data_IF_049505398348
#
_entry.id   IF_049505398348
#
_cell.length_a   1.000
_cell.length_b   1.000
_cell.length_c   1.000
_cell.angle_alpha   90.00
_cell.angle_beta   90.00
_cell.angle_gamma   90.00
#
_symmetry.space_group_name_H-M   'P 1'
#
loop_
_entity.id
_entity.type
_entity.pdbx_description
1 polymer ?
#
# COMPACT_ATOMS: atom_id res chain seq x y z
N UNK A 1 2.53 13.22 -2.82
CA UNK A 1 1.19 13.03 -2.34
C UNK A 1 0.43 13.60 -3.78
N UNK A 2 -0.69 12.96 -4.38
CA UNK A 2 -1.72 13.33 -4.95
C UNK A 2 -2.37 15.38 -4.99
N UNK A 3 -2.08 15.96 -5.34
CA UNK A 3 -2.36 17.00 -4.97
C UNK A 3 -4.35 17.55 -4.65
N UNK A 4 -5.23 16.09 -5.38
CA UNK A 4 -6.04 16.02 -4.80
C UNK A 4 -6.23 14.88 -3.23
N UNK A 5 -5.37 14.22 -2.96
CA UNK A 5 -5.49 13.90 -1.64
C UNK A 5 -4.74 15.18 -0.69
N UNK A 6 -4.05 15.84 -1.02
CA UNK A 6 -3.96 17.07 0.10
C UNK A 6 -5.06 18.16 0.03
N UNK A 7 -5.91 18.26 -1.04
CA UNK A 7 -6.39 19.16 -1.05
C UNK A 7 -8.01 18.86 -0.16
N UNK A 8 -8.24 17.60 -0.57
CA UNK A 8 -9.17 17.47 1.27
C UNK A 8 -9.06 17.01 2.08
N UNK A 9 -7.73 16.96 3.00
CA UNK A 9 -7.74 16.87 3.92
C UNK A 9 -5.88 17.44 4.91
N UNK A 10 -5.53 18.25 3.74
CA UNK A 10 -4.19 18.06 4.19
C UNK A 10 -4.62 19.86 3.87
N UNK A 11 -5.22 20.61 2.85
CA UNK A 11 -4.69 21.73 2.59
C UNK A 11 -4.68 22.66 3.64
N UNK A 12 -5.07 22.14 4.48
CA UNK A 12 -5.01 23.52 5.75
C UNK A 12 -3.92 22.81 6.85
N UNK A 13 -3.45 21.10 6.73
CA UNK A 13 -3.13 20.60 7.68
C UNK A 13 -3.07 20.33 9.09
N UNK A 14 -4.15 20.95 9.09
CA UNK A 14 -5.29 20.57 10.65
C UNK A 14 -6.42 20.13 10.73
N UNK A 15 -6.49 18.87 11.68
CA UNK A 15 -8.04 18.49 11.40
C UNK A 15 -9.07 18.89 11.94
N UNK A 16 -9.02 19.50 12.85
CA UNK A 16 -9.69 20.75 13.28
C UNK A 16 -10.85 21.61 11.83
N UNK A 17 -10.01 21.96 10.80
CA UNK A 17 -10.66 22.67 9.71
C UNK A 17 -11.59 21.64 8.86
N UNK A 18 -11.82 20.48 9.36
CA UNK A 18 -12.88 19.83 8.96
C UNK A 18 -14.04 20.14 9.57
N UNK A 19 -15.05 20.87 8.96
CA UNK A 19 -16.57 21.04 9.61
C UNK A 19 -16.82 19.75 10.24
N UNK A 20 -17.15 20.09 11.81
CA UNK A 20 -17.56 18.43 12.27
C UNK A 20 -18.83 18.45 11.98
N UNK A 21 -19.39 19.20 11.24
CA UNK A 21 -20.58 18.33 10.26
C UNK A 21 -20.59 17.35 9.04
N UNK A 22 -19.64 18.09 8.40
CA UNK A 22 -18.69 16.89 7.59
C UNK A 22 -18.75 15.33 8.21
N UNK A 23 -19.34 14.43 8.16
CA UNK A 23 -19.39 13.50 8.87
C UNK A 23 -18.19 12.40 8.01
N UNK A 24 -17.26 12.93 8.64
CA UNK A 24 -16.14 11.66 8.60
C UNK A 24 -15.97 11.25 10.07
N UNK A 25 -16.80 10.83 10.45
CA UNK A 25 -16.63 9.38 11.26
C UNK A 25 -15.06 8.32 11.67
N UNK A 26 -14.58 8.93 12.63
CA UNK A 26 -13.64 8.17 12.62
C UNK A 26 -14.05 7.12 12.87
N UNK A 27 -14.97 6.36 13.49
CA UNK A 27 -16.09 5.51 14.27
C UNK A 27 -16.18 4.46 12.99
N UNK A 28 -15.80 4.79 11.42
CA UNK A 28 -16.37 3.97 10.61
C UNK A 28 -15.08 3.03 10.29
N UNK A 29 -14.81 1.77 10.17
CA UNK A 29 -13.53 0.90 9.75
C UNK A 29 -13.29 1.04 8.55
N UNK A 30 -14.60 1.64 7.49
CA UNK A 30 -13.86 1.72 6.26
C UNK A 30 -13.39 2.95 6.28
N UNK A 31 -12.61 3.45 5.35
CA UNK A 31 -11.39 4.72 4.69
C UNK A 31 -12.68 5.46 4.07
N UNK A 32 -13.07 6.39 4.23
CA UNK A 32 -14.04 7.14 3.43
C UNK A 32 -13.00 7.83 2.02
N UNK A 33 -13.80 7.67 1.18
CA UNK A 33 -13.56 8.14 -0.54
C UNK A 33 -14.55 8.96 -0.99
N UNK A 34 -14.08 9.64 -2.04
CA UNK A 34 -15.05 9.85 -3.11
C UNK A 34 -14.71 9.91 -4.67
N UNK A 35 -15.56 9.16 -5.32
CA UNK A 35 -15.77 8.93 -6.69
C UNK A 35 -17.09 8.91 -6.74
N UNK A 36 -17.01 9.56 -8.61
CA UNK A 36 -18.20 9.09 -9.00
C UNK A 36 -18.72 8.03 -10.14
N UNK A 37 -17.64 7.18 -9.73
CA UNK A 37 -17.85 5.80 -10.58
C UNK A 37 -18.84 4.98 -9.54
N UNK A 38 -19.47 5.30 -8.43
CA UNK A 38 -19.79 4.23 -7.37
C UNK A 38 -21.12 5.30 -7.06
N UNK A 39 -22.34 4.50 -6.19
CA UNK A 39 -22.84 5.43 -5.93
C UNK A 39 -22.49 6.07 -4.57
N UNK A 40 -23.76 6.83 -4.25
CA UNK A 40 -23.23 7.63 -2.92
C UNK A 40 -24.13 6.12 -1.63
N UNK A 41 -22.77 6.77 -0.53
CA UNK A 41 -23.23 5.40 0.95
C UNK A 41 -22.79 4.23 0.29
N UNK A 42 -22.20 3.83 -0.97
CA UNK A 42 -21.61 2.70 -1.39
C UNK A 42 -20.11 1.91 -0.76
N UNK A 43 -20.19 0.95 -0.31
CA UNK A 43 -19.05 0.39 0.21
C UNK A 43 -18.27 -0.43 -0.71
N UNK A 44 -16.96 -0.11 -0.67
CA UNK A 44 -16.42 -0.53 -1.86
C UNK A 44 -14.89 -1.42 -1.24
N UNK A 45 -14.77 -2.07 -2.07
CA UNK A 45 -13.21 -3.37 -1.51
C UNK A 45 -12.30 -2.39 -2.91
N UNK A 46 -10.87 -2.34 -2.12
CA UNK A 46 -9.96 -1.45 -3.16
C UNK A 46 -8.62 -2.50 -2.85
N UNK A 47 -7.61 -2.40 -3.98
CA UNK A 47 -6.04 -2.94 -3.89
C UNK A 47 -5.47 -2.18 -4.86
N UNK A 48 -4.04 -1.95 -4.66
CA UNK A 48 -2.99 -1.58 -5.67
C UNK A 48 -1.84 -2.50 -6.15
N UNK A 49 -1.54 -2.70 -6.98
CA UNK A 49 -0.17 -3.62 -7.42
C UNK A 49 0.62 -3.56 -7.15
N UNK A 50 2.13 -4.13 -6.69
CA UNK A 50 1.61 -5.11 -5.99
C UNK A 50 0.65 -5.90 -4.75
N UNK A 51 -0.37 -7.13 -4.87
CA UNK A 51 -0.85 -7.33 -3.92
C UNK A 51 -0.16 -8.57 -3.35
N UNK A 52 0.28 -8.57 -2.04
CA UNK A 52 1.14 -9.62 -1.40
C UNK A 52 0.28 -9.84 -0.27
N UNK A 53 -1.23 -9.86 0.38
CA UNK A 53 -1.53 -10.55 1.30
C UNK A 53 -3.11 -9.85 1.81
N UNK A 54 -3.39 -10.51 2.51
CA UNK A 54 -5.16 -10.44 3.13
C UNK A 54 -4.63 -8.44 3.95
N UNK A 55 -3.76 -7.89 4.12
CA UNK A 55 -3.46 -6.85 4.82
C UNK A 55 -3.15 -5.91 4.06
N UNK A 56 -3.42 -5.84 2.25
CA UNK A 56 -3.21 -5.03 1.41
C UNK A 56 -4.89 -4.69 0.94
N UNK A 57 -5.86 -5.50 1.20
CA UNK A 57 -6.79 -5.60 0.90
C UNK A 57 -7.69 -4.41 1.79
N UNK A 58 -8.34 -3.15 1.01
CA UNK A 58 -8.69 -1.42 1.60
C UNK A 58 -10.09 -2.11 1.75
N UNK A 59 -10.97 -1.34 2.64
CA UNK A 59 -12.14 -1.05 2.55
C UNK A 59 -12.66 0.06 2.66
N UNK A 60 -13.68 0.60 1.49
CA UNK A 60 -13.99 2.00 1.17
C UNK A 60 -15.39 2.16 1.48
N UNK A 61 -15.31 3.23 1.96
CA UNK A 61 -17.21 4.05 2.10
C UNK A 61 -17.17 5.22 0.98
N UNK A 62 -17.79 5.01 -0.28
CA UNK A 62 -18.08 6.52 -0.76
C UNK A 62 -18.75 6.97 -0.29
N UNK A 63 -18.52 8.47 0.24
CA UNK A 63 -19.20 9.27 0.20
C UNK A 63 -19.25 10.67 -0.19
N UNK A 64 -20.68 10.93 -1.38
CA UNK A 64 -20.46 11.87 -1.81
C UNK A 64 -20.63 13.44 -0.83
N UNK A 65 -19.89 14.15 -1.77
CA UNK A 65 -19.77 15.54 -1.34
C UNK A 65 -19.79 16.96 -1.66
N UNK A 66 -20.94 17.63 -1.32
CA UNK A 66 -21.33 18.65 -2.32
C UNK A 66 -19.96 19.89 -2.75
N UNK A 67 -19.17 19.92 -1.63
CA UNK A 67 -17.85 20.42 -2.39
C UNK A 67 -16.89 20.21 -3.05
N UNK A 68 -16.99 18.96 -3.21
CA UNK A 68 -16.02 17.99 -3.91
C UNK A 68 -16.91 18.38 -5.34
N UNK A 69 -18.35 18.48 -5.35
CA UNK A 69 -19.04 18.18 -6.62
C UNK A 69 -18.50 20.29 -7.60
N UNK A 70 -18.90 21.00 -6.35
CA UNK A 70 -19.03 22.68 -6.86
C UNK A 70 -17.22 22.62 -6.92
N UNK A 71 -16.46 22.56 -6.80
CA UNK A 71 -14.96 22.76 -6.36
C UNK A 71 -13.89 22.16 -7.34
N UNK A 72 -14.44 20.53 -7.45
CA UNK A 72 -13.72 19.28 -8.42
C UNK A 72 -14.65 18.78 -9.30
N UNK A 73 -14.69 18.96 -10.68
CA UNK A 73 -14.84 18.35 -11.87
C UNK A 73 -14.45 17.09 -12.26
N UNK A 74 -14.15 15.96 -11.08
CA UNK A 74 -13.44 14.65 -11.18
C UNK A 74 -14.64 13.50 -12.46
N UNK A 75 -13.97 13.20 -12.82
CA UNK A 75 -14.24 12.13 -13.46
C UNK A 75 -14.35 10.84 -13.08
N UNK A 76 -15.04 10.14 -13.32
CA UNK A 76 -15.23 8.27 -12.89
C UNK A 76 -13.94 7.34 -12.81
N UNK A 77 -12.91 8.00 -13.49
CA UNK A 77 -11.56 7.40 -13.03
C UNK A 77 -10.89 7.99 -11.88
N UNK A 78 -11.27 9.15 -10.99
CA UNK A 78 -10.55 9.65 -10.33
C UNK A 78 -11.36 9.36 -9.07
N UNK A 79 -10.49 8.60 -8.10
CA UNK A 79 -11.05 8.31 -6.46
C UNK A 79 -10.16 9.33 -5.83
N UNK A 80 -11.15 9.67 -4.85
CA UNK A 80 -10.11 10.86 -3.70
C UNK A 80 -10.25 10.27 -2.60
N UNK A 81 -9.37 10.10 -1.85
CA UNK A 81 -9.14 8.92 -0.48
C UNK A 81 -9.09 9.81 0.72
N UNK A 82 -9.55 10.02 2.01
CA UNK A 82 -9.47 10.26 3.24
C UNK A 82 -8.18 9.77 3.75
N UNK A 83 -6.98 10.89 3.20
CA UNK A 83 -5.86 10.06 4.09
C UNK A 83 -5.49 11.01 5.93
N UNK A 84 -6.46 11.32 6.59
CA UNK A 84 -6.32 11.93 7.68
C UNK A 84 -6.95 10.73 8.61
N UNK A 85 -5.64 10.49 9.59
CA UNK A 85 -5.94 9.55 10.88
C UNK A 85 -6.38 8.31 9.91
N UNK A 86 -5.50 7.66 8.64
CA UNK A 86 -6.25 6.45 8.02
C UNK A 86 -4.90 5.70 7.82
N UNK A 87 -4.82 4.19 7.67
CA UNK A 87 -3.77 3.36 7.28
C UNK A 87 -3.76 3.15 6.00
N UNK A 88 -4.67 4.38 4.73
CA UNK A 88 -4.88 3.78 3.44
C UNK A 88 -3.43 3.67 2.79
N UNK A 89 -2.14 4.59 3.08
CA UNK A 89 -1.08 4.17 2.08
C UNK A 89 -0.73 3.51 2.29
N UNK A 90 0.11 2.50 4.11
CA UNK A 90 0.40 2.03 4.06
C UNK A 90 -0.38 0.51 3.51
N UNK A 91 -1.40 0.32 3.72
CA UNK A 91 -1.85 -0.63 3.15
C UNK A 91 -1.88 -0.57 1.82
N UNK A 92 -1.78 0.12 1.59
CA UNK A 92 -1.55 0.11 -0.02
C UNK A 92 0.05 0.25 -0.89
N UNK A 93 0.64 -0.60 0.19
CA UNK A 93 2.17 -0.99 0.06
C UNK A 93 3.05 0.20 -0.41
N UNK A 94 2.94 1.82 0.51
CA UNK A 94 3.62 3.11 1.00
C UNK A 94 2.97 4.14 -0.62
N UNK A 95 1.84 3.95 -0.63
CA UNK A 95 1.28 4.28 -2.11
C UNK A 95 1.56 5.77 -1.57
N UNK A 96 2.16 6.65 -2.25
CA UNK A 96 2.22 8.30 -2.63
C UNK A 96 1.34 8.73 -3.27
N UNK A 97 0.68 8.63 -4.20
CA UNK A 97 -0.60 9.20 -4.94
C UNK A 97 -0.39 10.33 -6.01
N UNK A 98 1.57 10.02 -6.82
CA UNK A 98 1.36 10.37 -7.78
C UNK A 98 1.39 10.26 -8.92
N UNK A 99 -0.09 9.93 -8.95
CA UNK A 99 -0.43 9.25 -10.12
C UNK A 99 -0.80 7.61 -9.69
N UNK A 100 -0.67 7.15 -9.17
CA UNK A 100 -1.07 5.31 -8.73
C UNK A 100 -2.12 4.93 -9.07
N UNK A 101 -2.30 3.80 -9.27
CA UNK A 101 -3.60 3.35 -9.96
C UNK A 101 -4.38 2.15 -8.98
N UNK A 102 -5.92 2.35 -8.35
CA UNK A 102 -6.11 1.15 -7.54
C UNK A 102 -7.19 0.83 -8.21
N UNK A 103 -7.18 -0.78 -8.08
CA UNK A 103 -8.38 -1.17 -8.24
C UNK A 103 -9.51 -1.12 -7.24
N UNK A 104 -10.89 -1.33 -7.48
CA UNK A 104 -12.12 -0.67 -7.03
C UNK A 104 -13.27 -1.88 -7.27
N UNK A 105 -13.99 -1.92 -6.24
CA UNK A 105 -14.82 -3.09 -6.51
C UNK A 105 -16.17 -2.79 -5.39
N UNK A 106 -17.63 -2.89 -6.24
CA UNK A 106 -19.00 -3.01 -4.77
C UNK A 106 -19.52 -4.40 -5.03
N UNK A 107 -18.56 -5.76 -5.99
CA UNK A 107 -19.41 -6.60 -5.22
C UNK A 107 -19.12 -7.57 -3.98
N UNK A 108 -20.33 -7.83 -3.54
CA UNK A 108 -20.81 -7.73 -2.46
C UNK A 108 -19.79 -8.80 -1.52
N UNK A 109 -19.64 -9.48 -2.32
CA UNK A 109 -18.81 -11.19 -1.45
C UNK A 109 -17.35 -10.72 -0.82
N UNK A 110 -16.57 -9.81 -2.18
CA UNK A 110 -14.97 -9.26 -2.17
C UNK A 110 -15.05 -7.62 -1.04
N UNK A 111 -16.06 -6.90 -1.08
CA UNK A 111 -16.41 -6.18 -0.03
C UNK A 111 -16.49 -6.59 1.56
N UNK A 112 -17.33 -7.47 1.49
CA UNK A 112 -17.52 -8.46 2.86
C UNK A 112 -15.96 -8.83 3.16
N UNK A 113 -15.39 -9.48 2.36
CA UNK A 113 -13.98 -9.81 2.42
C UNK A 113 -12.72 -8.78 2.59
N UNK A 114 -13.08 -7.74 2.23
CA UNK A 114 -12.07 -6.95 2.04
C UNK A 114 -12.45 -6.13 4.16
N UNK A 115 -14.05 -5.77 4.15
CA UNK A 115 -14.58 -5.85 5.93
C UNK A 115 -13.70 -6.73 6.37
N UNK A 116 -13.55 -7.77 6.47
CA UNK A 116 -13.23 -8.90 7.53
C UNK A 116 -11.78 -8.94 7.60
N UNK A 117 -10.76 -8.68 6.08
CA UNK A 117 -9.43 -8.15 6.48
C UNK A 117 -9.30 -7.10 7.13
N UNK A 118 -9.97 -5.88 6.84
CA UNK A 118 -9.73 -4.41 7.83
C UNK A 118 -10.07 -4.94 9.25
N UNK A 119 -10.58 -5.57 9.57
CA UNK A 119 -11.45 -6.20 11.10
C UNK A 119 -9.74 -7.11 11.17
N UNK A 120 -9.31 -7.76 10.90
CA UNK A 120 -8.56 -8.67 11.20
C UNK A 120 -6.98 -8.84 11.19
N UNK A 121 -6.54 -8.04 10.32
CA UNK A 121 -5.41 -8.14 9.72
C UNK A 121 -4.98 -6.56 9.65
N UNK A 122 -3.56 -6.46 11.11
CA UNK A 122 -2.91 -4.72 10.99
C UNK A 122 -2.20 -5.05 9.33
N UNK A 123 -1.98 -2.98 9.44
CA UNK A 123 -1.48 -2.84 8.02
C UNK A 123 -0.03 -3.57 8.60
N UNK A 124 0.86 -3.54 7.34
CA UNK A 124 2.35 -3.58 7.70
C UNK A 124 3.07 -1.89 7.12
N UNK A 125 3.47 -1.42 8.23
CA UNK A 125 4.28 -0.37 7.76
C UNK A 125 5.76 -0.99 7.57
N UNK A 126 6.70 -0.27 6.49
CA UNK A 126 7.96 0.05 6.16
C UNK A 126 8.84 0.67 7.69
N UNK A 127 9.54 0.02 8.28
CA UNK A 127 10.41 1.20 9.43
C UNK A 127 12.07 0.87 9.06
N UNK A 128 12.12 0.02 7.90
CA UNK A 128 13.66 -0.10 7.67
C UNK A 128 14.31 0.96 7.49
N UNK A 129 15.37 1.40 8.13
CA UNK A 129 15.99 2.50 7.67
C UNK A 129 16.57 2.79 6.90
N UNK A 130 16.98 3.61 6.32
CA UNK A 130 18.13 4.59 4.67
C UNK A 130 18.75 3.59 5.42
N UNK A 131 19.78 3.36 3.89
CA UNK A 131 21.12 3.54 3.63
C UNK A 131 21.77 4.38 4.63
N UNK A 132 22.59 4.44 4.88
CA UNK A 132 23.54 5.85 5.66
C UNK A 132 25.16 5.61 4.74
N UNK A 133 25.11 4.90 3.74
CA UNK A 133 26.37 4.83 3.11
C UNK A 133 26.64 5.72 1.67
N UNK A 134 27.70 7.12 1.77
CA UNK A 134 28.22 7.82 1.42
C UNK A 134 28.50 7.59 -0.16
N UNK A 135 28.00 8.09 -1.24
CA UNK A 135 28.23 7.70 -2.56
C UNK A 135 29.03 9.22 -3.07
N UNK A 136 30.23 9.12 -3.39
CA UNK A 136 31.26 9.87 -4.38
C UNK A 136 30.66 10.26 -5.67
N UNK A 137 30.49 11.37 -6.46
CA UNK A 137 30.58 11.73 -7.98
C UNK A 137 31.18 11.02 -8.73
N UNK A 138 31.84 9.89 -8.67
CA UNK A 138 32.83 8.86 -9.08
C UNK A 138 31.71 7.95 -10.07
N UNK A 139 32.29 7.72 -11.59
CA UNK A 139 31.55 6.55 -12.07
C UNK A 139 31.93 5.63 -11.35
N UNK A 140 32.51 4.95 -10.44
CA UNK A 140 32.65 3.63 -9.74
C UNK A 140 31.15 3.83 -8.91
N UNK A 141 30.56 4.97 -8.17
CA UNK A 141 29.33 4.69 -7.50
C UNK A 141 28.23 5.20 -8.34
N UNK A 142 27.92 5.53 -9.49
CA UNK A 142 27.36 5.85 -10.76
C UNK A 142 27.20 4.30 -10.90
N UNK A 143 28.17 3.31 -10.89
CA UNK A 143 27.35 1.89 -11.35
C UNK A 143 27.25 0.98 -10.41
N UNK A 144 27.55 1.68 -9.09
CA UNK A 144 27.33 0.78 -7.68
C UNK A 144 25.93 1.13 -7.81
N UNK A 145 25.18 2.14 -8.13
CA UNK A 145 24.52 2.98 -8.14
C UNK A 145 23.21 2.30 -8.92
N UNK A 146 23.67 2.24 -10.38
CA UNK A 146 22.85 1.73 -11.34
C UNK A 146 22.65 0.07 -11.47
N UNK A 147 23.73 -0.79 -10.51
CA UNK A 147 23.55 -2.17 -10.15
C UNK A 147 22.70 -2.13 -9.19
N UNK A 148 22.25 -1.56 -8.37
CA UNK A 148 21.25 -1.60 -7.20
C UNK A 148 19.93 -1.58 -7.75
N UNK A 149 19.78 -0.50 -8.62
CA UNK A 149 18.60 -0.38 -9.67
C UNK A 149 18.56 -1.31 -10.41
N UNK A 150 19.00 -2.04 -10.73
CA UNK A 150 18.63 -2.89 -12.09
C UNK A 150 18.23 -4.19 -11.10
N UNK A 151 18.66 -4.18 -10.28
CA UNK A 151 18.77 -5.47 -9.01
C UNK A 151 16.92 -5.37 -8.68
N UNK A 152 16.49 -4.21 -8.60
CA UNK A 152 15.50 -3.80 -7.58
C UNK A 152 14.24 -4.69 -8.42
N UNK A 153 14.27 -4.32 -9.92
CA UNK A 153 13.10 -4.99 -10.40
C UNK A 153 13.09 -6.47 -10.66
N UNK A 154 13.91 -7.42 -10.39
CA UNK A 154 14.03 -8.38 -10.23
C UNK A 154 13.30 -8.83 -8.77
N UNK A 155 14.06 -8.14 -7.74
CA UNK A 155 13.38 -8.46 -6.46
C UNK A 155 11.80 -8.21 -6.08
N UNK A 156 11.09 -7.03 -6.85
CA UNK A 156 9.58 -7.10 -6.88
C UNK A 156 9.19 -8.01 -7.06
N UNK A 157 9.37 -8.70 -8.48
CA UNK A 157 8.95 -9.82 -8.86
C UNK A 157 9.13 -11.22 -7.46
N UNK A 158 10.33 -11.18 -7.30
CA UNK A 158 10.72 -12.21 -6.52
C UNK A 158 9.95 -12.37 -5.24
N UNK A 159 9.86 -10.99 -4.63
CA UNK A 159 9.26 -11.51 -3.14
C UNK A 159 7.56 -10.72 -3.01
N UNK A 160 7.35 -10.58 -4.23
CA UNK A 160 5.90 -10.62 -4.34
C UNK A 160 5.46 -12.40 -4.99
N UNK A 161 6.05 -12.88 -5.78
CA UNK A 161 5.35 -14.47 -6.06
C UNK A 161 6.04 -14.93 -4.42
N UNK A 162 6.99 -14.81 -3.42
CA UNK A 162 7.37 -15.85 -2.64
C UNK A 162 6.05 -15.53 -1.58
N UNK A 163 5.83 -14.34 -1.05
CA UNK A 163 4.90 -14.26 -0.78
C UNK A 163 3.42 -14.55 -0.89
N UNK A 164 3.15 -14.51 -2.26
CA UNK A 164 1.77 -14.78 -2.43
C UNK A 164 1.78 -16.68 -2.36
N UNK A 165 3.14 -17.41 -2.64
CA UNK A 165 3.33 -18.72 -2.07
C UNK A 165 3.47 -19.07 -0.41
N UNK A 166 4.15 -18.23 0.38
CA UNK A 166 4.12 -17.84 2.06
C UNK A 166 2.60 -17.93 2.55
N UNK A 167 1.97 -17.17 1.60
CA UNK A 167 0.47 -17.06 1.98
C UNK A 167 -0.58 -18.21 1.85
N UNK A 168 -0.32 -18.66 0.67
CA UNK A 168 -0.75 -20.06 0.26
C UNK A 168 -0.34 -21.36 1.47
N UNK A 169 0.89 -21.11 1.85
CA UNK A 169 1.12 -22.02 2.80
C UNK A 169 0.72 -21.72 4.10
N UNK A 170 0.44 -20.53 4.43
CA UNK A 170 -0.13 -19.91 5.63
C UNK A 170 -1.81 -20.59 5.94
N UNK A 171 -1.99 -20.25 4.71
CA UNK A 171 -3.47 -20.89 4.07
C UNK A 171 -3.58 -22.50 4.17
N UNK A 172 -2.81 -23.16 3.99
CA UNK A 172 -2.45 -24.53 4.14
C UNK A 172 -2.30 -25.37 5.53
N UNK A 173 -1.27 -24.70 6.38
CA UNK A 173 -0.61 -24.98 7.43
C UNK A 173 -1.05 -24.47 8.79
N UNK A 174 -1.07 -23.06 8.33
CA UNK A 174 -1.61 -22.65 9.24
C UNK A 174 -0.54 -22.28 10.53
N UNK A 175 0.96 -21.88 10.00
CA UNK A 175 2.14 -21.99 11.02
C UNK A 175 2.44 -20.39 10.67
N UNK A 176 2.80 -20.17 12.05
CA UNK A 176 3.02 -18.94 12.13
C UNK A 176 4.04 -18.02 11.36
N UNK A 177 5.28 -19.07 11.21
CA UNK A 177 6.46 -18.49 10.55
C UNK A 177 5.82 -18.12 9.03
N UNK A 178 4.86 -18.88 8.19
CA UNK A 178 4.91 -18.08 7.17
C UNK A 178 3.95 -16.86 6.73
N UNK A 179 3.27 -16.43 8.24
CA UNK A 179 2.67 -15.12 8.33
C UNK A 179 3.41 -14.23 8.64
N UNK A 180 4.89 -14.70 9.41
CA UNK A 180 5.76 -13.69 9.31
C UNK A 180 6.65 -13.53 7.78
N UNK A 181 6.58 -14.54 6.94
CA UNK A 181 7.26 -14.48 5.93
C UNK A 181 6.43 -13.65 4.80
N UNK A 182 5.44 -13.24 5.04
CA UNK A 182 4.23 -12.59 4.21
C UNK A 182 4.48 -11.36 4.86
N UNK A 183 4.64 -11.12 5.90
CA UNK A 183 4.63 -9.92 6.40
C UNK A 183 6.71 -8.97 6.10
N UNK A 184 7.40 -10.10 5.99
CA UNK A 184 9.10 -9.82 6.17
C UNK A 184 9.15 -9.42 3.84
N UNK A 185 8.68 -10.23 3.44
CA UNK A 185 8.38 -10.07 2.22
C UNK A 185 7.51 -9.24 1.35
N UNK A 186 6.41 -8.64 2.08
CA UNK A 186 5.82 -7.36 1.92
C UNK A 186 6.54 -5.86 2.21
N UNK A 187 7.35 -5.71 3.10
CA UNK A 187 8.44 -4.69 3.13
C UNK A 187 9.36 -4.91 2.27
N UNK A 188 9.83 -5.99 2.04
CA UNK A 188 11.21 -6.18 1.29
C UNK A 188 10.70 -5.86 -0.53
N UNK A 189 9.26 -6.16 -0.98
CA UNK A 189 8.68 -5.58 -2.17
C UNK A 189 8.71 -4.26 -1.99
N UNK A 190 8.27 -3.32 -0.91
CA UNK A 190 8.04 -1.98 -1.07
C UNK A 190 9.35 -1.35 -0.68
N UNK A 191 10.17 -1.93 -0.36
CA UNK A 191 12.00 -1.65 -0.69
C UNK A 191 12.62 -1.57 -1.63
N UNK A 192 11.98 -2.59 -2.80
CA UNK A 192 12.54 -3.19 -3.92
C UNK A 192 11.50 -1.37 -4.70
N UNK A 193 10.98 -1.38 -4.98
CA UNK A 193 9.59 -0.81 -4.98
C UNK A 193 10.40 0.84 -5.01
N UNK A 194 10.72 0.86 -3.93
CA UNK A 194 11.32 2.15 -3.51
C UNK A 194 12.89 2.86 -3.60
N UNK A 195 13.65 1.27 -3.96
CA UNK A 195 14.94 1.51 -4.84
C UNK A 195 15.10 2.47 -5.58
N UNK A 196 14.41 2.83 -6.39
CA UNK A 196 14.63 3.97 -7.06
C UNK A 196 14.70 5.46 -6.40
N UNK A 197 13.65 5.53 -5.64
CA UNK A 197 13.90 7.09 -4.78
C UNK A 197 14.56 6.86 -3.68
N UNK A 198 15.17 6.14 -2.95
CA UNK A 198 16.08 5.39 -1.78
C UNK A 198 16.93 4.62 -1.98
N UNK A 199 17.88 4.04 -1.13
CA UNK A 199 18.37 3.14 -0.83
C UNK A 199 18.23 2.79 0.87
N UNK A 200 17.91 1.32 0.75
CA UNK A 200 17.72 1.03 2.74
C UNK A 200 18.69 0.13 3.04
N UNK A 201 18.98 -0.11 4.58
CA UNK A 201 20.25 -0.52 5.02
C UNK A 201 19.53 -1.96 5.27
N UNK A 202 19.26 -2.67 3.86
CA UNK A 202 19.29 -4.21 3.61
C UNK A 202 19.51 -4.54 2.50
N UNK A 203 20.22 -5.90 2.20
CA UNK A 203 19.83 -7.05 1.06
C UNK A 203 18.69 -7.63 0.71
N UNK A 204 17.97 -6.75 -0.24
CA UNK A 204 16.63 -7.98 -0.13
C UNK A 204 16.94 -9.08 -1.07
N UNK A 205 17.97 -9.39 -2.16
CA UNK A 205 18.44 -10.62 -2.41
C UNK A 205 18.77 -11.55 -1.56
N UNK A 206 19.63 -11.24 -0.58
CA UNK A 206 19.82 -11.98 0.32
C UNK A 206 18.75 -12.05 1.21
N UNK A 207 18.38 -11.46 1.64
CA UNK A 207 17.02 -12.08 2.49
C UNK A 207 15.53 -12.94 1.73
N UNK A 208 15.24 -12.74 0.65
CA UNK A 208 14.78 -13.58 -0.50
C UNK A 208 15.33 -15.01 -0.40
N UNK A 209 16.80 -14.83 -0.35
CA UNK A 209 17.35 -16.30 -0.52
C UNK A 209 17.56 -17.21 0.78
N UNK A 210 17.40 -16.34 1.82
CA UNK A 210 17.37 -16.89 2.93
C UNK A 210 16.27 -17.52 3.53
N UNK A 211 14.82 -16.74 3.42
CA UNK A 211 13.83 -17.03 3.06
C UNK A 211 13.26 -18.56 2.23
N UNK A 212 13.53 -18.59 1.20
CA UNK A 212 13.51 -19.64 -0.23
C UNK A 212 14.30 -20.84 0.54
N UNK A 213 15.37 -20.72 1.48
CA UNK A 213 15.80 -22.10 2.06
C UNK A 213 15.10 -22.59 2.69
N UNK A 214 14.32 -21.29 3.60
CA UNK A 214 13.67 -21.70 5.20
C UNK A 214 12.60 -22.52 4.67
N UNK A 215 11.98 -22.11 4.00
CA UNK A 215 10.79 -22.54 2.89
C UNK A 215 11.23 -23.89 2.85
N UNK A 216 12.26 -24.42 2.28
CA UNK A 216 12.57 -25.78 2.05
C UNK A 216 12.50 -25.52 0.17
N UNK A 217 12.64 -24.41 -0.30
CA UNK A 217 12.59 -24.13 -1.74
C UNK A 217 13.69 -24.58 -2.57
N UNK A 218 13.79 -25.75 -2.70
CA UNK A 218 14.88 -25.74 -4.15
C UNK A 218 15.03 -25.32 -5.47
N UNK A 219 15.93 -24.31 -4.89
CA UNK A 219 16.72 -23.02 -6.10
C UNK A 219 16.98 -23.73 -7.38
#
# INVERSE_FOLDING_TARGET
GSPYAMLLYGATGNPCDVDKDDTFSVEDLATQCYTTRFNDNEYLAEFRSPFNGKYNLGYLHNVYNDRFKKYFKFCDQIIAVNMNGTDFQDRNNGSDMDSDSIYTTNQADIVLHAKNCKEKYLTIVNNIPKDSNVYDSTMKDFARLDNKLAASQLDIGESSNLAQLAQTYDCTFDEQKYKDYVCILSVLAQIAIDSAKRLFDVDVGSEIKRIKKDMDLSL
#
